data_IF_020175708031
#
_entry.id   IF_020175708031
#
_cell.length_a   1.000
_cell.length_b   1.000
_cell.length_c   1.000
_cell.angle_alpha   90.00
_cell.angle_beta   90.00
_cell.angle_gamma   90.00
#
_symmetry.space_group_name_H-M   'P 1'
#
loop_
_entity.id
_entity.type
_entity.pdbx_description
1 polymer ?
#
# COMPACT_ATOMS: atom_id res chain seq x y z
N UNK A 1 22.54 -15.47 17.90
CA UNK A 1 22.98 -14.40 18.48
C UNK A 1 21.70 -13.43 17.79
N UNK A 2 21.38 -12.62 18.45
CA UNK A 2 20.16 -11.44 18.18
C UNK A 2 21.54 -10.25 18.12
N UNK A 3 21.20 -9.36 17.11
CA UNK A 3 21.92 -8.36 16.88
C UNK A 3 21.09 -7.30 17.84
N UNK A 4 21.59 -6.81 19.38
CA UNK A 4 20.47 -5.70 19.83
C UNK A 4 20.16 -4.44 19.15
N UNK A 5 18.94 -4.23 19.36
CA UNK A 5 18.70 -2.75 18.91
C UNK A 5 17.66 -2.72 17.41
N UNK A 6 17.94 -3.09 16.69
CA UNK A 6 16.99 -3.25 15.33
C UNK A 6 15.38 -3.29 15.90
N UNK A 7 14.82 -2.07 16.26
CA UNK A 7 13.27 -1.96 16.20
C UNK A 7 12.93 -1.60 14.56
N UNK A 8 12.10 -2.44 13.83
CA UNK A 8 11.29 -2.42 12.97
C UNK A 8 10.74 -0.99 12.85
N UNK A 9 10.77 -1.00 11.65
CA UNK A 9 9.69 0.90 11.53
C UNK A 9 8.84 0.40 10.25
N UNK A 10 7.13 0.49 10.92
CA UNK A 10 6.60 0.54 10.02
C UNK A 10 5.51 1.49 9.33
N UNK A 11 4.91 1.57 8.69
CA UNK A 11 4.14 2.07 8.03
C UNK A 11 1.90 2.32 8.15
N UNK A 12 1.87 2.90 7.96
CA UNK A 12 0.21 3.18 7.92
C UNK A 12 -0.62 3.31 6.59
N UNK A 13 -1.14 2.84 6.12
CA UNK A 13 -2.30 3.07 4.65
C UNK A 13 -3.14 4.06 5.56
N UNK A 14 -3.54 5.39 5.29
CA UNK A 14 -4.33 6.34 5.96
C UNK A 14 -5.68 6.16 5.36
N UNK A 15 -6.11 5.33 4.70
CA UNK A 15 -7.02 4.58 4.30
C UNK A 15 -7.60 3.64 5.39
N UNK A 16 -7.21 3.51 6.27
CA UNK A 16 -7.28 2.86 7.68
C UNK A 16 -8.06 3.72 9.00
N UNK A 17 -7.80 5.04 8.42
CA UNK A 17 -8.18 5.76 9.57
C UNK A 17 -9.01 6.90 8.32
N UNK A 18 -9.57 6.24 7.51
CA UNK A 18 -10.52 7.27 6.54
C UNK A 18 -11.99 8.05 7.09
N UNK A 19 -12.14 7.27 8.36
CA UNK A 19 -13.15 8.29 9.06
C UNK A 19 -12.87 9.64 9.69
N UNK A 20 -11.57 9.80 9.76
CA UNK A 20 -10.81 11.14 10.31
C UNK A 20 -10.18 12.25 9.34
N UNK A 21 -9.71 11.45 8.26
CA UNK A 21 -8.33 12.12 7.05
C UNK A 21 -8.80 12.93 6.33
N UNK A 22 -10.36 13.07 5.83
CA UNK A 22 -11.19 13.50 4.94
C UNK A 22 -11.52 15.06 5.96
N UNK A 23 -11.58 15.16 7.03
CA UNK A 23 -11.76 16.18 7.95
C UNK A 23 -10.55 16.89 9.17
N UNK A 24 -9.35 15.85 9.21
CA UNK A 24 -8.50 16.50 10.29
C UNK A 24 -7.52 15.27 9.32
N UNK A 25 -7.05 16.28 8.24
CA UNK A 25 -5.29 15.42 7.71
C UNK A 25 -4.21 15.59 8.94
N UNK A 26 -4.02 16.61 9.60
CA UNK A 26 -2.91 17.34 10.35
C UNK A 26 -3.57 16.47 11.47
N UNK A 27 -4.40 16.31 12.30
CA UNK A 27 -4.68 15.72 13.17
C UNK A 27 -4.40 14.45 13.22
N UNK A 28 -4.78 13.50 12.08
CA UNK A 28 -4.82 12.28 11.51
C UNK A 28 -3.01 11.46 11.75
N UNK A 29 -2.20 12.70 10.90
CA UNK A 29 -1.02 12.54 10.79
C UNK A 29 -0.04 12.62 12.23
N UNK A 30 -0.48 13.26 13.10
CA UNK A 30 -0.18 13.02 14.55
C UNK A 30 -0.45 12.08 15.47
N UNK A 31 -1.94 11.63 15.36
CA UNK A 31 -2.25 10.36 15.77
C UNK A 31 -0.88 9.48 15.34
N UNK A 32 -1.20 9.08 14.23
CA UNK A 32 -0.44 8.17 13.69
C UNK A 32 1.10 8.19 14.09
N UNK A 33 1.62 9.23 13.95
CA UNK A 33 3.16 9.57 14.80
C UNK A 33 2.97 9.09 16.29
N UNK A 34 1.82 9.51 17.03
CA UNK A 34 1.78 9.68 18.51
C UNK A 34 1.83 7.75 18.79
N UNK A 35 1.19 6.88 17.24
CA UNK A 35 1.32 5.50 17.89
C UNK A 35 2.18 4.83 17.72
N UNK A 36 3.65 5.44 17.09
CA UNK A 36 4.77 4.93 16.74
C UNK A 36 4.97 4.40 15.56
N UNK A 37 3.94 4.62 14.60
CA UNK A 37 4.65 4.93 12.89
C UNK A 37 5.49 5.39 12.63
N UNK A 38 6.54 5.32 11.69
CA UNK A 38 7.05 6.03 11.18
C UNK A 38 6.93 5.78 9.59
N UNK A 39 6.27 5.58 8.68
CA UNK A 39 6.04 5.95 7.57
C UNK A 39 4.52 5.95 7.31
N UNK A 40 3.78 6.74 6.68
CA UNK A 40 2.13 7.24 6.23
C UNK A 40 2.03 6.56 4.56
N UNK A 41 1.24 6.21 4.15
CA UNK A 41 0.51 5.72 2.79
C UNK A 41 -0.39 6.98 2.47
N UNK A 42 -0.46 7.60 1.75
CA UNK A 42 -1.67 8.35 1.81
C UNK A 42 -2.64 8.08 0.77
N UNK A 43 -3.88 8.20 0.70
CA UNK A 43 -5.15 7.71 -0.28
C UNK A 43 -5.68 9.10 0.09
N UNK A 44 -4.98 10.24 -1.07
CA UNK A 44 -5.64 11.53 -0.96
C UNK A 44 -5.20 12.50 0.13
N UNK A 45 -4.91 14.21 -0.62
CA UNK A 45 -4.75 15.09 0.17
C UNK A 45 -5.39 15.95 0.67
N UNK A 46 -7.02 15.75 0.31
CA UNK A 46 -8.08 16.33 0.40
C UNK A 46 -8.09 17.72 0.33
N UNK A 47 -7.33 18.45 -0.80
CA UNK A 47 -7.12 19.41 -1.13
C UNK A 47 -6.41 20.58 -0.33
N UNK A 48 -5.06 20.18 0.38
CA UNK A 48 -4.03 20.40 0.89
C UNK A 48 -2.78 20.94 0.06
N UNK A 49 -2.20 21.79 0.24
CA UNK A 49 -1.18 22.04 -0.72
C UNK A 49 0.13 20.85 -0.23
N UNK A 50 0.87 20.36 -1.68
CA UNK A 50 1.88 20.05 -0.92
C UNK A 50 3.23 20.78 0.41
N UNK A 51 3.29 21.96 0.46
CA UNK A 51 4.19 22.48 1.70
C UNK A 51 3.13 22.38 2.69
N UNK A 52 2.13 22.67 2.22
CA UNK A 52 1.49 22.08 3.83
C UNK A 52 1.66 20.65 4.56
N UNK A 53 1.45 19.51 3.80
CA UNK A 53 1.32 18.41 4.03
C UNK A 53 2.67 17.91 4.37
N UNK A 54 3.89 18.91 3.86
CA UNK A 54 5.53 18.28 3.92
C UNK A 54 5.78 19.01 5.53
N UNK A 55 5.10 20.10 5.54
CA UNK A 55 5.07 20.52 7.06
C UNK A 55 4.60 19.87 8.43
N UNK A 56 4.16 19.56 8.12
CA UNK A 56 3.23 18.28 8.84
C UNK A 56 4.07 16.90 9.22
N UNK A 57 4.43 16.24 7.96
CA UNK A 57 5.19 15.36 7.40
C UNK A 57 6.56 15.35 8.84
N UNK A 58 7.31 16.74 8.71
CA UNK A 58 8.62 16.90 9.20
C UNK A 58 8.26 17.54 10.97
N UNK A 59 7.18 18.22 11.03
CA UNK A 59 6.62 18.16 12.74
C UNK A 59 6.35 17.08 13.03
N UNK A 60 5.80 15.76 12.67
CA UNK A 60 5.66 14.61 13.57
C UNK A 60 6.67 13.93 12.99
N UNK A 61 8.01 13.73 12.25
CA UNK A 61 8.69 13.00 11.99
C UNK A 61 8.36 11.57 11.54
N UNK A 62 7.64 11.56 10.05
CA UNK A 62 6.99 10.96 9.88
C UNK A 62 7.40 11.24 7.60
N UNK A 63 7.39 10.10 7.56
CA UNK A 63 8.22 9.62 6.24
C UNK A 63 6.96 9.10 5.04
N UNK A 64 7.21 9.19 3.91
CA UNK A 64 5.68 8.70 3.07
C UNK A 64 6.58 7.33 2.56
N UNK A 65 5.92 6.50 2.62
CA UNK A 65 6.45 5.08 2.08
C UNK A 65 6.27 4.96 0.67
N UNK A 66 4.49 5.82 0.34
CA UNK A 66 3.71 5.60 -0.78
C UNK A 66 2.90 6.70 -0.72
N UNK A 67 2.11 6.74 -2.12
CA UNK A 67 0.60 7.32 -2.00
C UNK A 67 -0.29 6.48 -2.69
N UNK A 68 -1.00 6.16 -3.04
CA UNK A 68 -2.50 5.80 -3.66
C UNK A 68 -3.46 6.95 -4.32
N UNK A 69 -2.83 6.99 -5.65
CA UNK A 69 -2.98 8.00 -6.85
C UNK A 69 -3.82 7.22 -8.03
N UNK A 70 -4.90 7.35 -8.65
CA UNK A 70 -5.83 6.81 -9.63
C UNK A 70 -5.16 7.27 -10.83
N UNK A 71 -5.05 6.10 -11.85
CA UNK A 71 -4.71 6.23 -13.02
C UNK A 71 -5.00 7.38 -13.57
N UNK A 72 -6.36 8.09 -13.76
CA UNK A 72 -7.19 9.37 -14.19
C UNK A 72 -6.32 10.04 -13.78
N UNK A 73 -5.98 10.43 -12.63
CA UNK A 73 -5.09 11.55 -11.84
C UNK A 73 -3.51 11.70 -12.66
N UNK A 74 -3.27 10.62 -12.63
CA UNK A 74 -1.90 10.57 -13.17
C UNK A 74 -2.30 10.83 -15.00
N UNK A 75 -3.24 10.80 -15.59
CA UNK A 75 -3.24 10.71 -17.31
C UNK A 75 -3.62 12.57 -17.28
N UNK A 76 -4.61 12.95 -16.04
CA UNK A 76 -5.53 14.42 -16.28
C UNK A 76 -4.20 15.62 -15.93
N UNK A 77 -2.93 15.38 -14.92
CA UNK A 77 -1.94 16.15 -14.30
C UNK A 77 -0.50 15.30 -14.40
N UNK A 78 -0.13 14.84 -14.78
CA UNK A 78 1.01 14.56 -14.50
C UNK A 78 2.22 15.14 -13.96
N UNK A 79 2.69 16.20 -14.76
CA UNK A 79 3.48 17.28 -14.16
C UNK A 79 3.29 17.84 -12.67
N UNK A 80 2.06 18.34 -12.38
CA UNK A 80 1.18 18.69 -11.49
C UNK A 80 1.71 17.52 -10.07
N UNK A 81 1.11 16.15 -10.47
CA UNK A 81 1.45 15.07 -9.62
C UNK A 81 2.98 15.06 -9.34
N UNK A 82 3.77 14.43 -10.49
CA UNK A 82 4.80 14.66 -10.19
C UNK A 82 5.81 15.76 -8.97
N UNK A 83 5.37 16.82 -9.29
CA UNK A 83 5.63 18.28 -8.44
C UNK A 83 5.18 18.12 -6.96
N UNK A 84 3.80 17.20 -6.84
CA UNK A 84 3.45 17.46 -5.62
C UNK A 84 4.30 16.14 -4.66
N UNK A 85 4.38 15.35 -5.23
CA UNK A 85 5.27 13.95 -4.96
C UNK A 85 6.79 14.02 -4.60
N UNK A 86 7.19 15.05 -5.25
CA UNK A 86 8.55 15.52 -5.01
C UNK A 86 8.71 16.28 -3.91
N UNK A 87 7.87 17.16 -3.43
CA UNK A 87 7.81 18.52 -2.60
C UNK A 87 7.46 17.56 -0.99
N UNK A 88 6.36 16.47 -1.23
CA UNK A 88 6.33 15.65 0.20
C UNK A 88 7.29 14.54 0.35
N UNK A 89 8.20 14.53 -0.71
CA UNK A 89 9.55 13.17 -0.98
C UNK A 89 9.05 11.76 -1.12
N UNK A 90 8.17 12.04 -1.53
CA UNK A 90 7.28 10.38 -1.99
C UNK A 90 8.12 10.42 -3.13
N UNK A 91 8.36 8.46 -3.17
CA UNK A 91 9.30 8.05 -4.34
C UNK A 91 8.38 6.94 -4.58
N UNK A 92 7.23 6.52 -4.43
CA UNK A 92 6.19 5.59 -4.74
C UNK A 92 5.45 6.00 -5.36
N UNK A 93 4.58 5.98 -6.73
CA UNK A 93 3.06 6.23 -6.60
C UNK A 93 2.34 5.18 -7.18
N UNK A 94 1.41 4.53 -6.54
CA UNK A 94 0.56 3.16 -6.24
C UNK A 94 -0.58 3.54 -6.83
N UNK A 95 -0.70 2.59 -7.78
CA UNK A 95 -2.24 2.57 -8.36
C UNK A 95 -2.93 1.76 -7.70
N UNK A 96 -4.35 2.16 -6.70
CA UNK A 96 -4.83 0.84 -6.19
C UNK A 96 -6.01 0.39 -6.42
N UNK A 97 -5.79 0.35 -7.80
CA UNK A 97 -6.82 -0.50 -8.49
C UNK A 97 -7.26 0.65 -9.73
N UNK A 98 -7.57 -0.20 -10.88
CA UNK A 98 -8.94 -0.28 -12.05
C UNK A 98 -9.84 -0.89 -12.54
N UNK A 99 -10.28 -0.22 -13.41
CA UNK A 99 -11.47 -1.25 -14.24
C UNK A 99 -10.46 -2.27 -15.21
N UNK A 100 -10.39 -3.45 -14.71
CA UNK A 100 -9.61 -4.20 -15.94
C UNK A 100 -10.47 -5.87 -16.17
N UNK A 101 -11.41 -5.07 -15.78
CA UNK A 101 -12.71 -6.34 -15.82
C UNK A 101 -12.64 -7.11 -17.55
N UNK A 102 -12.11 -7.03 -18.55
CA UNK A 102 -11.62 -7.37 -19.83
C UNK A 102 -10.58 -7.04 -20.61
N UNK A 103 -10.23 -8.02 -21.56
CA UNK A 103 -8.72 -7.88 -22.26
C UNK A 103 -8.47 -6.84 -22.75
N UNK A 104 -9.55 -5.86 -23.63
CA UNK A 104 -9.92 -4.71 -24.11
C UNK A 104 -9.03 -3.73 -22.90
N UNK A 105 -9.49 -3.56 -21.78
CA UNK A 105 -9.33 -2.59 -20.58
C UNK A 105 -8.07 -2.91 -20.15
N UNK A 106 -7.30 -4.25 -19.99
CA UNK A 106 -6.03 -4.46 -19.79
C UNK A 106 -5.27 -4.20 -20.45
N UNK A 107 -5.49 -4.02 -21.43
CA UNK A 107 -4.61 -3.65 -22.75
C UNK A 107 -3.99 -2.19 -22.66
N UNK A 108 -5.60 -1.31 -22.56
CA UNK A 108 -5.30 0.26 -22.58
C UNK A 108 -5.06 0.65 -21.20
N UNK A 109 -5.15 0.11 -20.32
CA UNK A 109 -4.14 0.05 -19.13
C UNK A 109 -3.25 0.02 -18.79
N UNK A 110 -2.46 -1.39 -19.59
CA UNK A 110 -1.14 -1.30 -19.78
C UNK A 110 -0.12 -0.50 -20.80
N UNK A 111 -0.82 0.22 -21.61
CA UNK A 111 -0.17 1.53 -22.90
C UNK A 111 -0.30 2.40 -22.13
N UNK A 112 -0.95 2.94 -21.04
CA UNK A 112 -0.94 3.85 -20.07
C UNK A 112 0.30 3.88 -19.38
N UNK A 113 0.10 3.06 -18.74
CA UNK A 113 0.90 2.95 -17.56
C UNK A 113 2.29 2.91 -17.47
N UNK A 114 2.43 2.21 -19.17
CA UNK A 114 4.12 1.89 -19.68
C UNK A 114 4.99 3.14 -20.15
N UNK A 115 4.11 4.07 -20.69
CA UNK A 115 4.27 5.36 -21.32
C UNK A 115 4.11 6.55 -19.61
N UNK A 116 3.35 6.27 -18.84
CA UNK A 116 3.89 7.49 -17.56
C UNK A 116 4.62 6.59 -16.77
N UNK A 117 4.79 5.44 -16.66
CA UNK A 117 6.38 5.11 -15.75
C UNK A 117 7.67 6.04 -16.40
N UNK A 118 7.48 5.66 -17.77
CA UNK A 118 9.33 5.74 -18.29
C UNK A 118 9.40 7.53 -17.60
N UNK A 119 8.04 8.11 -17.90
CA UNK A 119 8.70 9.90 -17.44
C UNK A 119 8.27 10.20 -15.82
N UNK A 120 7.98 9.01 -15.19
CA UNK A 120 7.80 9.16 -13.64
C UNK A 120 9.40 8.62 -13.33
N UNK A 121 9.59 7.03 -13.82
CA UNK A 121 10.96 7.34 -13.57
C UNK A 121 12.16 8.09 -14.01
N UNK A 122 12.21 8.79 -14.99
CA UNK A 122 13.10 10.02 -15.26
C UNK A 122 12.78 11.40 -14.04
N UNK A 123 11.80 11.25 -13.56
CA UNK A 123 12.21 12.59 -12.30
C UNK A 123 12.37 11.65 -10.99
N UNK A 124 12.36 10.26 -10.81
CA UNK A 124 13.10 9.76 -9.62
C UNK A 124 12.08 9.35 -8.75
N UNK A 125 10.85 9.02 -9.67
CA UNK A 125 9.28 8.43 -8.63
C UNK A 125 9.30 7.00 -9.26
N UNK A 126 8.93 5.93 -8.43
CA UNK A 126 8.60 4.44 -9.48
C UNK A 126 7.16 5.25 -9.34
N UNK A 127 6.29 3.75 -10.11
CA UNK A 127 5.21 3.21 -10.23
C UNK A 127 4.50 1.94 -10.37
N UNK A 128 3.86 2.13 -9.23
CA UNK A 128 3.71 0.36 -8.67
C UNK A 128 1.89 0.14 -8.67
N UNK A 129 1.62 -0.50 -8.35
CA UNK A 129 0.21 -1.30 -8.50
C UNK A 129 -0.01 -1.89 -7.29
N UNK A 130 -1.30 -1.68 -6.72
CA UNK A 130 -1.56 -2.51 -5.67
C UNK A 130 -3.16 -3.24 -5.95
N UNK A 131 -2.86 -4.38 -5.27
CA UNK A 131 -4.33 -5.36 -5.96
C UNK A 131 -5.29 -5.62 -4.65
N UNK A 132 -6.52 -5.98 -5.04
CA UNK A 132 -7.54 -6.63 -4.20
C UNK A 132 -7.76 -8.20 -4.83
N UNK A 133 -8.64 -8.55 -4.46
CA UNK A 133 -9.06 -10.22 -4.50
C UNK A 133 -8.76 -10.38 -6.21
N UNK A 134 -9.83 -9.58 -7.20
CA UNK A 134 -10.09 -9.70 -8.56
C UNK A 134 -8.83 -10.19 -9.46
N UNK A 135 -7.59 -9.00 -8.92
CA UNK A 135 -6.61 -9.50 -10.05
C UNK A 135 -6.22 -10.83 -9.64
N UNK A 136 -6.31 -12.01 -8.91
CA UNK A 136 -5.85 -13.22 -8.87
C UNK A 136 -7.30 -13.63 -8.86
N UNK A 137 -8.51 -13.57 -9.69
CA UNK A 137 -9.55 -14.13 -10.66
C UNK A 137 -9.52 -14.31 -12.13
N UNK A 138 -9.87 -15.14 -12.51
CA UNK A 138 -9.91 -14.67 -13.73
C UNK A 138 -11.03 -13.80 -14.40
N UNK A 139 -11.12 -13.09 -15.34
CA UNK A 139 -11.68 -12.19 -15.51
C UNK A 139 -13.35 -12.97 -16.70
N UNK A 140 -14.43 -12.29 -16.77
CA UNK A 140 -15.56 -13.45 -17.49
C UNK A 140 -15.03 -13.95 -18.67
N UNK A 141 -14.01 -13.11 -19.36
CA UNK A 141 -13.28 -13.35 -20.88
C UNK A 141 -12.54 -14.41 -20.57
N UNK A 142 -12.09 -15.08 -19.68
CA UNK A 142 -10.62 -15.32 -19.50
C UNK A 142 -9.08 -14.90 -19.03
N UNK A 143 -9.07 -14.03 -19.01
CA UNK A 143 -8.18 -12.96 -19.09
C UNK A 143 -7.87 -13.17 -17.43
N UNK A 144 -6.35 -13.14 -17.60
CA UNK A 144 -5.22 -13.33 -16.02
C UNK A 144 -5.03 -11.55 -15.95
N UNK A 145 -5.52 -11.00 -14.92
CA UNK A 145 -4.97 -8.91 -14.61
C UNK A 145 -3.64 -9.29 -14.11
N UNK A 146 -3.45 -9.93 -12.84
CA UNK A 146 -2.01 -9.93 -12.21
C UNK A 146 -1.06 -10.79 -13.27
N UNK A 147 -1.31 -12.11 -13.96
CA UNK A 147 -0.18 -12.24 -15.00
C UNK A 147 -0.06 -10.73 -15.67
N UNK A 148 -0.85 -10.89 -16.16
CA UNK A 148 -0.64 -9.12 -17.19
C UNK A 148 -0.11 -8.36 -16.70
N UNK A 149 -0.19 -7.82 -16.08
CA UNK A 149 0.43 -6.58 -14.82
C UNK A 149 1.71 -6.94 -14.53
N UNK A 150 2.56 -8.39 -14.22
CA UNK A 150 4.00 -9.05 -13.79
C UNK A 150 4.42 -9.19 -15.79
N UNK A 151 3.80 -9.82 -16.77
CA UNK A 151 4.66 -9.50 -17.56
C UNK A 151 4.04 -8.12 -18.84
N UNK A 152 4.15 -7.92 -18.65
CA UNK A 152 3.39 -6.92 -19.97
C UNK A 152 3.66 -5.27 -19.23
N UNK A 153 4.11 -5.01 -17.76
CA UNK A 153 4.49 -3.83 -17.29
C UNK A 153 5.62 -3.95 -16.74
N UNK A 154 6.81 -2.99 -16.30
CA UNK A 154 7.62 -2.68 -15.45
C UNK A 154 7.34 -1.99 -14.24
N UNK A 155 6.02 -1.89 -13.75
CA UNK A 155 5.53 -1.39 -12.63
C UNK A 155 5.78 -2.09 -11.43
N UNK A 156 6.17 -1.74 -10.45
CA UNK A 156 6.65 -1.98 -8.89
C UNK A 156 5.09 -2.81 -8.08
N UNK A 157 5.39 -3.69 -7.22
CA UNK A 157 4.10 -4.49 -7.23
C UNK A 157 4.32 -4.14 -5.55
N UNK A 158 2.89 -3.55 -5.27
CA UNK A 158 2.87 -3.42 -3.73
C UNK A 158 1.68 -4.75 -3.34
N UNK A 159 2.39 -5.82 -2.77
CA UNK A 159 1.17 -7.09 -2.63
C UNK A 159 0.05 -7.03 -1.23
N UNK A 160 -1.12 -6.70 -1.40
CA UNK A 160 -1.63 -6.40 -0.26
C UNK A 160 -2.15 -8.43 0.04
N UNK A 161 -0.92 -8.91 1.13
CA UNK A 161 -1.15 -10.06 1.55
C UNK A 161 -2.54 -10.29 2.06
N UNK A 162 -3.69 -9.97 2.70
CA UNK A 162 -5.20 -10.58 2.79
C UNK A 162 -5.62 -10.49 1.59
N UNK A 163 -5.82 -9.65 0.56
CA UNK A 163 -6.50 -9.86 -0.46
C UNK A 163 -6.50 -10.92 -1.14
N UNK A 164 -4.95 -11.40 -1.39
CA UNK A 164 -4.01 -12.22 -1.99
C UNK A 164 -5.01 -13.59 -1.42
N UNK A 165 -4.71 -13.71 0.29
CA UNK A 165 -5.76 -14.87 1.00
C UNK A 165 -6.80 -14.64 0.47
N UNK A 166 -8.07 -13.77 0.41
CA UNK A 166 -8.82 -13.43 0.77
C UNK A 166 -9.39 -14.02 -1.51
N UNK A 167 -8.76 -14.55 -2.13
CA UNK A 167 -9.00 -14.93 -3.34
C UNK A 167 -8.39 -16.31 -3.52
N UNK A 168 -7.34 -16.58 -2.55
CA UNK A 168 -7.14 -17.54 -3.01
C UNK A 168 -6.95 -18.70 -2.07
N UNK A 169 -6.97 -18.40 -0.80
CA UNK A 169 -6.89 -18.87 0.45
C UNK A 169 -5.51 -19.58 0.70
N UNK A 170 -4.38 -18.77 -0.17
CA UNK A 170 -3.22 -19.38 0.09
C UNK A 170 -2.43 -17.72 1.04
N UNK A 171 -1.24 -18.71 1.86
CA UNK A 171 -0.03 -17.48 1.93
C UNK A 171 0.19 -16.76 0.85
N UNK A 172 0.03 -15.33 1.06
CA UNK A 172 1.06 -14.51 -0.18
C UNK A 172 2.33 -14.76 -0.17
N UNK A 173 3.00 -15.77 0.79
CA UNK A 173 4.65 -15.94 1.02
C UNK A 173 5.18 -16.43 -0.28
N UNK A 174 4.66 -17.21 -0.95
CA UNK A 174 4.98 -17.61 -2.70
C UNK A 174 5.02 -16.75 -3.78
N UNK A 175 4.16 -15.92 -3.24
CA UNK A 175 3.83 -14.54 -4.25
C UNK A 175 4.78 -13.71 -4.09
N UNK A 176 5.01 -13.20 -3.33
CA UNK A 176 6.00 -12.31 -2.94
C UNK A 176 7.74 -12.68 -2.80
N UNK A 177 8.06 -14.41 -3.13
CA UNK A 177 9.02 -14.55 -3.79
C UNK A 177 9.19 -14.57 -5.34
N UNK A 178 7.59 -14.85 -6.03
CA UNK A 178 7.37 -14.73 -7.57
C UNK A 178 8.14 -13.40 -7.83
N UNK A 179 7.75 -12.26 -6.99
CA UNK A 179 7.69 -10.85 -7.54
C UNK A 179 8.88 -10.15 -6.82
N UNK A 180 9.71 -10.90 -6.45
CA UNK A 180 10.67 -10.10 -5.23
C UNK A 180 11.60 -8.68 -5.86
N UNK A 181 11.66 -9.03 -7.00
CA UNK A 181 12.69 -8.10 -8.02
C UNK A 181 11.86 -6.70 -8.44
N UNK A 182 10.66 -6.61 -7.98
CA UNK A 182 9.41 -5.53 -8.09
C UNK A 182 8.94 -5.44 -6.68
N UNK A 183 9.27 -6.26 -5.84
CA UNK A 183 8.47 -6.02 -4.74
C UNK A 183 9.03 -5.01 -4.04
N UNK A 184 8.25 -3.57 -4.03
CA UNK A 184 8.82 -2.66 -2.47
C UNK A 184 8.34 -2.79 -1.91
N UNK A 185 7.00 -2.78 -0.86
CA UNK A 185 6.35 -2.81 -0.18
C UNK A 185 5.20 -3.69 -0.01
N UNK A 186 4.85 -4.24 1.63
CA UNK A 186 3.30 -5.04 1.60
C UNK A 186 2.54 -3.83 1.88
N UNK A 187 1.34 -4.59 1.78
CA UNK A 187 0.41 -4.37 2.59
C UNK A 187 0.14 -5.47 3.71
N UNK A 188 0.52 -5.41 4.98
CA UNK A 188 0.33 -6.38 5.75
C UNK A 188 -0.99 -6.05 6.67
N UNK A 189 -2.01 -7.41 6.21
CA UNK A 189 -3.43 -7.07 6.45
C UNK A 189 -3.77 -8.30 7.20
N UNK A 190 -4.82 -8.24 8.11
CA UNK A 190 -5.65 -9.71 8.53
C UNK A 190 -7.22 -9.39 7.87
N UNK A 191 -7.67 -10.97 8.39
CA UNK A 191 -9.26 -10.87 7.82
C UNK A 191 -9.35 -12.26 7.66
N UNK A 192 -11.03 -12.37 7.34
CA UNK A 192 -11.50 -13.68 7.26
C UNK A 192 -11.47 -14.37 5.38
N UNK A 193 -11.60 -14.94 5.26
CA UNK A 193 -11.41 -15.43 4.10
C UNK A 193 -13.22 -15.19 3.28
N UNK A 194 -13.37 -14.83 2.22
CA UNK A 194 -14.70 -14.46 1.90
C UNK A 194 -15.59 -12.69 3.00
N UNK A 195 -14.98 -12.35 4.15
CA UNK A 195 -15.40 -11.67 4.46
C UNK A 195 -14.24 -10.29 4.15
N UNK A 196 -14.74 -9.14 5.13
CA UNK A 196 -14.07 -7.82 5.15
C UNK A 196 -12.50 -7.89 6.35
N UNK A 197 -11.40 -6.90 5.87
CA UNK A 197 -10.14 -6.38 5.96
C UNK A 197 -10.66 -6.75 7.84
N UNK A 198 -9.72 -7.06 8.72
CA UNK A 198 -9.90 -6.62 10.27
C UNK A 198 -8.19 -6.77 10.68
N UNK A 199 -8.67 -6.06 12.10
CA UNK A 199 -7.06 -5.68 12.39
C UNK A 199 -6.05 -6.60 12.69
N UNK A 200 -5.07 -6.64 13.08
CA UNK A 200 -3.66 -7.88 12.78
C UNK A 200 -4.37 -8.97 14.04
N UNK A 201 -4.23 -9.91 13.93
CA UNK A 201 -4.32 -11.16 14.85
C UNK A 201 -5.81 -11.33 15.42
N UNK A 202 -6.66 -10.30 14.67
CA UNK A 202 -8.40 -10.63 14.75
C UNK A 202 -9.01 -11.47 13.85
N UNK A 203 -8.47 -12.01 12.64
CA UNK A 203 -8.72 -12.58 11.19
C UNK A 203 -8.24 -13.72 11.39
N UNK A 204 -8.16 -14.28 10.39
CA UNK A 204 -7.33 -16.33 10.08
C UNK A 204 -6.62 -16.16 9.27
N UNK A 205 -6.32 -14.65 8.18
CA UNK A 205 -5.01 -14.67 6.93
C UNK A 205 -3.60 -15.21 7.99
N UNK A 206 -3.05 -15.57 6.99
CA UNK A 206 -1.66 -16.29 7.66
C UNK A 206 -0.50 -15.32 7.72
N UNK A 207 -0.91 -13.52 8.42
CA UNK A 207 0.01 -12.08 8.92
C UNK A 207 1.01 -12.82 9.30
N UNK A 208 1.34 -14.19 10.44
CA UNK A 208 2.68 -14.32 10.86
C UNK A 208 3.67 -14.68 9.95
N UNK A 209 3.30 -15.80 8.69
CA UNK A 209 3.75 -16.46 7.74
C UNK A 209 4.47 -15.34 7.08
N UNK A 210 3.66 -13.91 6.51
CA UNK A 210 4.09 -12.98 5.88
C UNK A 210 4.81 -11.80 6.66
N UNK A 211 4.71 -11.66 7.89
CA UNK A 211 5.95 -10.65 8.63
C UNK A 211 7.15 -11.75 8.62
N UNK A 212 7.10 -12.80 8.69
CA UNK A 212 8.29 -13.56 8.83
C UNK A 212 9.19 -13.21 7.42
N UNK A 213 8.25 -13.82 6.27
CA UNK A 213 9.22 -13.41 4.94
C UNK A 213 9.22 -11.66 4.74
N UNK A 214 8.50 -11.05 5.32
CA UNK A 214 8.50 -9.66 4.66
C UNK A 214 9.86 -8.91 5.59
N UNK A 215 10.05 -9.41 7.04
CA UNK A 215 11.67 -9.61 7.63
C UNK A 215 12.39 -9.99 6.91
N UNK A 216 12.70 -11.04 6.13
CA UNK A 216 13.53 -12.12 5.67
C UNK A 216 13.85 -11.61 4.95
N UNK A 217 13.05 -11.15 3.46
CA UNK A 217 13.57 -10.37 2.37
C UNK A 217 14.05 -8.72 2.69
N UNK A 218 13.83 -7.89 4.18
CA UNK A 218 13.90 -6.45 4.17
C UNK A 218 12.73 -5.66 3.51
N UNK A 219 11.91 -6.38 3.36
CA UNK A 219 10.82 -5.63 2.71
C UNK A 219 9.75 -4.55 4.15
N UNK A 220 9.61 -3.48 3.36
CA UNK A 220 8.61 -2.76 4.33
C UNK A 220 7.40 -3.37 4.75
N UNK A 221 6.79 -2.92 5.82
CA UNK A 221 5.37 -3.26 5.48
C UNK A 221 4.66 -2.07 6.32
N UNK A 222 3.37 -1.80 5.64
CA UNK A 222 2.75 -0.90 5.78
C UNK A 222 1.22 -1.76 6.34
N UNK A 223 0.59 -1.06 7.36
CA UNK A 223 -0.47 -1.85 7.83
C UNK A 223 -1.82 -1.33 7.51
N UNK A 224 -2.72 -1.97 6.73
CA UNK A 224 -3.89 -1.43 6.24
C UNK A 224 -5.01 -2.27 7.20
N UNK A 225 -6.08 -1.24 7.52
CA UNK A 225 -7.03 -2.29 8.21
C UNK A 225 -8.53 -1.39 7.71
N UNK A 226 -9.37 -1.91 7.35
CA UNK A 226 -10.99 -1.78 6.73
C UNK A 226 -12.00 -1.60 7.91
N UNK A 227 -12.04 -2.36 9.06
CA UNK A 227 -13.75 -2.75 9.77
C UNK A 227 -13.76 -1.13 10.06
N UNK A 228 -13.15 -0.36 11.09
CA UNK A 228 -13.53 0.74 10.87
C UNK A 228 -14.31 0.92 12.87
N UNK A 229 -13.97 -0.69 13.49
CA UNK A 229 -14.66 -1.04 14.28
C UNK A 229 -13.78 -1.20 15.52
N UNK A 230 -13.95 -0.01 16.58
CA UNK A 230 -14.82 0.62 16.60
C UNK A 230 -14.74 1.80 15.69
N UNK A 231 -13.14 2.09 15.27
CA UNK A 231 -12.84 3.52 15.08
C UNK A 231 -11.65 2.94 14.01
N UNK A 232 -10.79 3.63 13.04
CA UNK A 232 -9.76 3.71 12.23
C UNK A 232 -8.34 3.51 13.53
N UNK A 233 -8.47 4.64 14.63
CA UNK A 233 -7.61 4.36 15.05
C UNK A 233 -7.02 3.89 16.05
N UNK A 234 -8.37 3.26 16.64
CA UNK A 234 -8.39 1.86 17.88
C UNK A 234 -7.65 0.46 16.69
N UNK A 235 -7.74 0.88 15.74
CA UNK A 235 -7.77 -0.78 14.70
C UNK A 235 -6.70 -0.22 14.26
N UNK A 236 -5.63 0.97 14.33
CA UNK A 236 -3.93 1.48 13.76
C UNK A 236 -3.30 0.90 15.32
N UNK A 237 -3.77 1.27 16.32
CA UNK A 237 -3.35 0.91 17.28
C UNK A 237 -3.30 -0.37 17.78
N UNK A 238 -4.11 -1.42 17.35
CA UNK A 238 -4.05 -2.99 17.82
C UNK A 238 -3.05 -3.56 15.98
N UNK A 239 -2.85 -2.94 15.62
CA UNK A 239 -2.25 -3.29 14.05
C UNK A 239 -0.64 -2.93 14.81
N UNK A 240 -0.14 -1.81 15.30
CA UNK A 240 0.76 -1.64 15.77
C UNK A 240 1.32 -2.54 16.77
N UNK A 241 0.77 -2.38 17.96
CA UNK A 241 0.85 -3.60 18.91
C UNK A 241 1.07 -4.67 18.73
N UNK A 242 0.54 -5.69 17.95
CA UNK A 242 0.77 -6.72 17.05
C UNK A 242 2.12 -6.64 16.90
N UNK A 243 2.23 -5.99 15.67
CA UNK A 243 3.96 -6.04 14.85
C UNK A 243 4.75 -5.98 15.68
N UNK A 244 4.65 -5.53 16.72
CA UNK A 244 6.29 -4.96 18.07
C UNK A 244 5.59 -6.45 18.41
N UNK A 245 4.67 -6.91 19.01
CA UNK A 245 4.73 -8.34 19.82
C UNK A 245 5.68 -9.35 18.92
N UNK A 246 5.43 -9.47 17.52
CA UNK A 246 6.21 -10.21 16.80
C UNK A 246 7.96 -10.18 16.44
N UNK A 247 8.65 -9.02 17.52
CA UNK A 247 9.89 -8.73 17.25
C UNK A 247 10.40 -9.74 18.55
N UNK A 248 9.69 -10.21 19.30
CA UNK A 248 10.16 -10.59 20.16
C UNK A 248 10.82 -11.79 20.67
#
# INVERSE_FOLDING_TARGET
MRKEGFSMEYGLQLYSIRDITGSDLEGALRKVSELGYKFVEFAGFFGHSAETVKGWLDAYGLKVSGTHTGLNELVNDLEGTICYHKTIGNKNIIIPGHDLSDQAKIDDFVEKVNKIQTILKENGINLGYHNHSHEFLPNKDGSQIEDQLIYRTNMDIEIDTFWFFNATGESAVQMMERIKDRLTVIHIKDGFKGGEGMPLGKGEAPVRAVYDKAVEMGIPMVVESESLTPDGITEAKICIEYLKAQEN
#
